data_IF_686212167700
#
_entry.id   IF_686212167700
#
_cell.length_a   1.000
_cell.length_b   1.000
_cell.length_c   1.000
_cell.angle_alpha   90.00
_cell.angle_beta   90.00
_cell.angle_gamma   90.00
#
_symmetry.space_group_name_H-M   'P 1'
#
loop_
_entity.id
_entity.type
_entity.pdbx_description
1 polymer ?
#
# COMPACT_ATOMS: atom_id res chain seq x y z
N UNK A 1 3.48 -29.06 33.44
CA UNK A 1 3.79 -30.17 34.40
C UNK A 1 3.96 -28.76 36.19
N UNK A 2 4.68 -28.02 35.98
CA UNK A 2 4.33 -26.79 37.21
C UNK A 2 3.18 -26.97 38.00
N UNK A 3 1.98 -27.25 37.22
CA UNK A 3 0.74 -27.26 37.89
C UNK A 3 0.18 -28.23 39.20
N UNK A 4 1.39 -29.53 38.92
CA UNK A 4 0.70 -30.81 39.21
C UNK A 4 2.33 -31.04 40.62
N UNK A 5 3.00 -29.74 40.72
CA UNK A 5 4.01 -29.91 41.64
C UNK A 5 5.22 -31.15 41.13
N UNK A 6 5.52 -31.32 40.02
CA UNK A 6 6.18 -32.16 39.59
C UNK A 6 7.73 -31.78 40.02
N UNK A 7 8.69 -32.66 40.25
CA UNK A 7 10.04 -32.25 40.84
C UNK A 7 10.52 -31.68 39.34
N UNK A 8 11.73 -30.90 39.36
CA UNK A 8 12.50 -30.29 38.02
C UNK A 8 13.09 -31.30 37.24
N UNK A 9 13.85 -31.96 38.21
CA UNK A 9 13.94 -33.46 37.20
C UNK A 9 13.59 -34.53 36.95
N UNK A 10 12.05 -34.69 37.52
CA UNK A 10 11.18 -35.76 36.78
C UNK A 10 10.79 -35.12 35.40
N UNK A 11 10.54 -33.47 35.56
CA UNK A 11 9.69 -32.93 34.32
C UNK A 11 10.64 -33.23 33.29
N UNK A 12 12.19 -32.72 33.83
CA UNK A 12 13.19 -32.97 32.31
C UNK A 12 13.25 -34.54 31.78
N UNK A 13 13.27 -34.95 32.59
CA UNK A 13 13.09 -36.81 32.53
C UNK A 13 11.55 -37.06 31.75
N UNK A 14 10.83 -36.62 31.62
CA UNK A 14 9.66 -36.92 30.95
C UNK A 14 9.67 -36.08 29.92
N UNK A 15 10.10 -34.75 29.61
CA UNK A 15 10.36 -33.99 28.40
C UNK A 15 11.42 -34.96 27.55
N UNK A 16 12.61 -35.63 27.85
CA UNK A 16 13.50 -36.12 27.43
C UNK A 16 12.78 -37.07 26.73
N UNK A 17 12.10 -37.87 27.54
CA UNK A 17 11.42 -38.80 26.80
C UNK A 17 10.36 -38.60 26.04
N UNK A 18 9.09 -37.81 25.69
CA UNK A 18 8.61 -37.35 24.97
C UNK A 18 9.15 -36.64 23.66
N UNK A 19 10.52 -36.14 23.85
CA UNK A 19 11.43 -35.92 22.74
C UNK A 19 11.70 -37.30 21.88
N UNK A 20 12.08 -38.29 22.44
CA UNK A 20 13.21 -39.25 22.37
C UNK A 20 11.71 -40.43 21.03
N UNK A 21 10.86 -40.32 21.72
CA UNK A 21 9.32 -40.34 21.03
C UNK A 21 8.86 -40.14 20.37
N UNK A 22 9.41 -38.61 19.75
CA UNK A 22 9.17 -38.05 18.35
C UNK A 22 7.84 -37.12 18.85
N UNK A 23 7.56 -37.20 20.36
CA UNK A 23 5.94 -36.32 20.63
C UNK A 23 6.50 -34.85 20.69
N UNK A 24 7.67 -34.85 21.19
CA UNK A 24 7.92 -33.02 20.91
C UNK A 24 9.29 -33.19 20.09
N UNK A 25 8.86 -32.04 18.69
CA UNK A 25 9.54 -31.74 17.81
C UNK A 25 9.42 -30.46 17.35
N UNK A 26 10.26 -29.75 18.01
CA UNK A 26 10.10 -28.42 17.98
C UNK A 26 10.53 -27.78 16.08
N UNK A 27 11.59 -28.78 15.46
CA UNK A 27 11.39 -28.44 14.42
C UNK A 27 10.24 -28.86 13.38
N UNK A 28 10.01 -29.77 13.69
CA UNK A 28 8.51 -29.96 12.76
C UNK A 28 7.41 -29.26 13.33
N UNK A 29 7.39 -28.54 14.21
CA UNK A 29 6.38 -27.19 14.91
C UNK A 29 6.64 -26.04 14.43
N UNK A 30 8.14 -25.87 13.93
CA UNK A 30 8.65 -24.28 13.56
C UNK A 30 8.15 -24.53 12.17
N UNK A 31 8.24 -25.87 11.18
CA UNK A 31 8.16 -25.98 9.86
C UNK A 31 6.58 -25.92 9.49
N UNK A 32 5.58 -26.29 10.53
CA UNK A 32 4.43 -26.39 10.41
C UNK A 32 3.66 -24.89 10.72
N UNK A 33 3.90 -24.05 11.69
CA UNK A 33 3.87 -23.20 11.84
C UNK A 33 4.39 -22.18 10.97
N UNK A 34 5.33 -21.94 10.30
CA UNK A 34 6.29 -21.34 9.36
C UNK A 34 4.88 -21.33 7.79
N UNK A 35 4.92 -22.24 7.54
CA UNK A 35 3.81 -23.12 6.44
C UNK A 35 2.69 -22.86 6.47
N UNK A 36 1.91 -22.76 7.85
CA UNK A 36 0.16 -22.05 8.13
C UNK A 36 0.23 -20.73 7.84
N UNK A 37 1.00 -19.99 8.74
CA UNK A 37 1.38 -18.78 8.64
C UNK A 37 1.92 -18.12 6.90
N UNK A 38 2.09 -18.65 6.17
CA UNK A 38 2.59 -18.88 4.51
C UNK A 38 1.67 -18.90 4.03
N UNK A 39 0.67 -19.79 4.35
CA UNK A 39 -0.72 -19.78 3.39
C UNK A 39 -1.51 -19.06 3.44
N UNK A 40 -2.13 -19.11 5.56
CA UNK A 40 -3.62 -18.47 5.78
C UNK A 40 -3.39 -17.10 6.32
N UNK A 41 -2.24 -16.27 6.36
CA UNK A 41 -1.86 -15.48 6.75
C UNK A 41 -1.25 -14.50 5.99
N UNK A 42 -1.02 -12.84 6.40
CA UNK A 42 -0.28 -12.09 5.81
C UNK A 42 0.94 -11.86 6.78
N UNK A 43 1.26 -12.53 7.65
CA UNK A 43 2.58 -12.14 8.56
C UNK A 43 3.08 -12.31 7.85
N UNK A 44 4.31 -11.42 7.73
CA UNK A 44 5.72 -11.26 7.38
C UNK A 44 6.80 -11.81 8.54
N UNK A 45 8.13 -12.08 7.66
CA UNK A 45 9.18 -12.88 8.34
C UNK A 45 9.27 -12.48 9.60
N UNK A 46 9.43 -11.39 9.53
CA UNK A 46 9.73 -10.60 11.55
C UNK A 46 8.41 -10.99 12.46
N UNK A 47 7.46 -10.75 12.09
CA UNK A 47 6.21 -10.86 13.44
C UNK A 47 6.29 -12.73 13.33
N UNK A 48 6.31 -13.59 12.37
CA UNK A 48 6.24 -15.07 12.07
C UNK A 48 7.51 -15.46 13.42
N UNK A 49 9.27 -14.96 13.34
CA UNK A 49 9.63 -14.92 13.90
C UNK A 49 9.38 -14.37 15.54
N UNK A 50 8.56 -13.33 15.61
CA UNK A 50 8.54 -12.87 17.37
C UNK A 50 7.42 -13.98 18.21
N UNK A 51 6.39 -14.12 16.70
CA UNK A 51 5.45 -15.72 17.63
C UNK A 51 6.28 -16.70 17.65
N UNK A 52 7.09 -17.21 16.86
CA UNK A 52 7.93 -18.33 17.54
C UNK A 52 8.84 -18.42 19.15
N UNK A 53 9.39 -17.16 19.05
CA UNK A 53 10.17 -16.80 20.14
C UNK A 53 9.30 -16.61 21.63
N UNK A 54 8.06 -16.70 21.10
CA UNK A 54 7.26 -16.55 22.43
C UNK A 54 6.67 -17.69 22.49
N UNK A 55 6.52 -18.52 21.90
CA UNK A 55 6.96 -20.05 22.24
C UNK A 55 7.97 -20.65 22.64
N UNK A 56 9.13 -20.01 22.87
CA UNK A 56 10.07 -20.29 23.49
C UNK A 56 10.92 -20.86 22.10
N UNK A 57 10.77 -21.46 21.43
CA UNK A 57 12.04 -21.82 20.22
C UNK A 57 12.82 -20.78 20.01
N UNK A 58 14.06 -21.57 20.11
CA UNK A 58 15.48 -21.53 19.90
C UNK A 58 15.59 -20.07 18.54
N UNK A 59 16.42 -19.12 18.35
CA UNK A 59 16.77 -18.15 17.32
C UNK A 59 17.18 -18.95 16.21
N UNK A 60 18.08 -19.72 16.73
CA UNK A 60 19.42 -20.81 16.03
C UNK A 60 18.00 -21.62 15.11
N UNK A 61 17.02 -22.22 15.51
CA UNK A 61 16.33 -23.11 14.52
C UNK A 61 15.50 -22.18 13.86
N UNK A 62 14.80 -21.02 14.50
CA UNK A 62 13.77 -19.76 13.93
C UNK A 62 14.44 -19.42 12.52
N UNK A 63 15.84 -19.08 12.67
CA UNK A 63 16.75 -18.30 11.72
C UNK A 63 16.97 -19.28 10.32
N UNK A 64 17.33 -20.49 10.83
CA UNK A 64 17.86 -21.94 10.17
C UNK A 64 16.63 -21.76 9.21
N UNK A 65 15.21 -22.10 10.00
CA UNK A 65 14.16 -22.75 8.93
C UNK A 65 13.26 -21.55 8.36
N UNK A 66 13.52 -20.36 8.79
CA UNK A 66 13.16 -19.05 7.66
C UNK A 66 13.83 -18.46 6.46
N UNK A 67 15.37 -19.00 6.58
CA UNK A 67 16.54 -18.87 5.45
C UNK A 67 16.34 -19.94 4.90
N UNK A 68 15.46 -20.97 4.89
CA UNK A 68 15.20 -22.12 3.97
C UNK A 68 13.74 -21.46 2.80
N UNK A 69 13.07 -20.29 3.26
CA UNK A 69 12.14 -19.76 2.75
C UNK A 69 12.88 -18.88 1.40
N UNK A 70 12.17 -19.23 0.38
CA UNK A 70 12.26 -18.54 -0.93
C UNK A 70 11.88 -16.65 -0.77
N UNK A 71 12.74 -16.02 -1.02
CA UNK A 71 12.13 -14.42 -0.31
C UNK A 71 11.42 -13.67 -2.09
N UNK A 72 11.51 -14.73 -2.58
CA UNK A 72 10.47 -14.72 -3.69
C UNK A 72 8.60 -14.65 -3.35
N UNK A 73 8.51 -15.46 -2.33
CA UNK A 73 7.38 -15.57 -1.62
C UNK A 73 6.74 -14.93 -0.75
N UNK A 74 7.82 -14.27 -0.19
CA UNK A 74 7.67 -12.75 0.77
C UNK A 74 7.33 -11.40 -0.28
N UNK A 75 8.18 -11.48 -0.87
CA UNK A 75 8.03 -10.51 -2.32
C UNK A 75 6.57 -10.61 -2.89
N UNK A 76 6.11 -11.82 -3.69
CA UNK A 76 4.58 -11.89 -4.23
C UNK A 76 3.39 -11.86 -3.20
N UNK A 77 3.66 -11.91 -1.91
CA UNK A 77 2.49 -11.66 -1.13
C UNK A 77 2.36 -10.36 -0.96
N UNK A 78 3.93 -9.20 -0.47
CA UNK A 78 3.50 -8.11 -0.73
C UNK A 78 2.80 -7.52 -1.34
N UNK A 79 3.20 -7.64 -2.87
CA UNK A 79 2.76 -7.20 -4.63
C UNK A 79 1.20 -7.25 -4.46
N UNK A 80 1.23 -8.66 -3.63
CA UNK A 80 -0.66 -9.13 -3.65
C UNK A 80 -1.17 -8.15 -2.82
N UNK A 81 -0.31 -7.36 -1.63
CA UNK A 81 -1.32 -7.04 -0.24
C UNK A 81 -1.48 -5.31 -1.27
N UNK A 82 -0.36 -4.90 -1.87
CA UNK A 82 -0.04 -3.45 -2.52
C UNK A 82 -1.31 -3.70 -3.93
N UNK A 83 -1.44 -4.68 -4.33
CA UNK A 83 -2.47 -4.45 -5.64
C UNK A 83 -4.03 -4.27 -5.14
N UNK A 84 -4.00 -5.40 -3.95
CA UNK A 84 -5.60 -5.36 -3.28
C UNK A 84 -5.55 -3.46 -2.69
N UNK A 85 -4.52 -3.23 -1.95
CA UNK A 85 -4.76 -1.80 -1.51
C UNK A 85 -5.23 -0.63 -2.49
N UNK A 86 -4.60 -0.95 -3.76
CA UNK A 86 -4.75 0.21 -4.88
C UNK A 86 -5.95 0.11 -5.32
N UNK A 87 -6.32 -0.92 -5.45
CA UNK A 87 -7.70 -1.02 -6.26
C UNK A 87 -9.03 -0.54 -5.07
N UNK A 88 -8.75 -0.29 -4.11
CA UNK A 88 -9.92 0.24 -3.17
C UNK A 88 -9.28 1.69 -2.56
N UNK A 89 -7.94 2.40 -3.44
CA UNK A 89 -7.71 3.53 -3.14
C UNK A 89 -8.24 4.35 -3.66
N UNK A 90 -9.29 5.11 -2.70
CA UNK A 90 -10.13 6.24 -3.37
C UNK A 90 -9.85 7.72 -3.13
N UNK A 91 -9.16 7.83 -1.70
CA UNK A 91 -8.89 8.74 -1.04
C UNK A 91 -7.20 9.21 -0.82
N UNK A 92 -6.42 8.75 -1.09
CA UNK A 92 -4.78 8.89 -0.89
C UNK A 92 -4.02 9.01 -2.18
N UNK A 93 -3.46 10.03 -2.52
CA UNK A 93 -2.78 10.67 -3.60
C UNK A 93 -1.01 9.48 -3.50
N UNK A 94 -0.69 9.17 -4.44
CA UNK A 94 0.42 8.34 -4.63
C UNK A 94 1.42 8.38 -3.32
N UNK A 95 2.02 9.59 -2.98
CA UNK A 95 2.70 9.91 -1.51
C UNK A 95 2.33 8.65 -0.92
N UNK A 96 1.12 9.63 -0.28
CA UNK A 96 0.40 9.16 1.13
C UNK A 96 -0.18 7.56 1.25
N UNK A 97 -0.36 7.14 -0.47
CA UNK A 97 -0.92 5.78 -0.39
C UNK A 97 0.49 4.74 -0.23
N UNK A 98 2.43 5.05 -0.59
CA UNK A 98 3.33 4.97 -0.02
C UNK A 98 3.44 4.58 1.17
N UNK A 99 3.13 5.49 1.63
CA UNK A 99 3.66 6.06 3.29
C UNK A 99 2.73 5.04 3.67
N UNK A 100 1.05 4.74 4.17
CA UNK A 100 0.06 4.32 4.27
C UNK A 100 0.84 2.73 4.38
N UNK A 101 0.80 2.26 3.36
CA UNK A 101 0.64 0.64 2.66
C UNK A 101 2.07 0.65 2.81
N UNK A 102 3.13 0.90 3.15
CA UNK A 102 4.43 0.89 4.08
C UNK A 102 4.75 0.17 5.46
N UNK A 103 3.59 1.31 6.38
CA UNK A 103 3.44 1.10 7.60
C UNK A 103 2.88 0.10 7.62
N UNK A 104 1.73 -0.42 6.95
CA UNK A 104 1.03 -1.29 7.36
C UNK A 104 1.72 -2.66 7.13
N UNK A 105 2.44 -3.01 5.68
CA UNK A 105 3.41 -4.08 5.54
C UNK A 105 4.40 -4.55 6.78
N UNK A 106 5.24 -3.52 7.06
CA UNK A 106 5.90 -2.99 8.42
C UNK A 106 5.26 -3.71 9.44
N UNK A 107 4.17 -3.19 9.83
CA UNK A 107 3.39 -3.73 11.07
C UNK A 107 2.88 -5.63 10.89
N UNK A 108 3.32 -6.15 9.45
CA UNK A 108 2.66 -7.22 9.01
C UNK A 108 4.11 -7.98 9.32
N UNK A 109 4.99 -6.96 9.71
CA UNK A 109 6.87 -8.01 9.77
C UNK A 109 7.22 -8.05 8.44
N UNK A 110 7.32 -7.29 7.65
CA UNK A 110 8.04 -7.29 6.05
C UNK A 110 9.34 -6.70 6.02
N UNK A 111 10.11 -6.86 5.77
CA UNK A 111 11.17 -5.93 5.90
C UNK A 111 11.41 -4.75 4.93
N UNK A 112 11.59 -3.28 5.27
CA UNK A 112 12.00 -2.16 5.18
C UNK A 112 12.27 -2.49 3.01
N UNK A 113 12.91 -2.76 2.97
CA UNK A 113 13.87 -2.87 1.79
C UNK A 113 13.21 -3.54 0.57
N UNK A 114 12.42 -4.90 1.15
CA UNK A 114 11.87 -5.76 0.29
C UNK A 114 10.32 -5.06 -0.26
N UNK A 115 10.14 -4.17 0.82
CA UNK A 115 8.61 -3.14 0.51
C UNK A 115 8.99 -2.20 -0.18
N UNK A 116 10.07 -1.38 -0.16
CA UNK A 116 10.54 -0.58 -1.02
C UNK A 116 10.72 -1.04 -2.40
N UNK A 117 10.90 -1.80 -2.56
CA UNK A 117 11.56 -2.96 -4.07
C UNK A 117 10.12 -3.24 -4.47
N UNK A 118 9.51 -3.58 -3.99
CA UNK A 118 7.92 -4.00 -4.32
C UNK A 118 7.25 -2.53 -4.80
N UNK A 119 7.51 -1.32 -4.17
CA UNK A 119 6.50 0.30 -4.49
C UNK A 119 7.43 0.61 -5.53
N UNK A 120 8.85 0.40 -5.92
CA UNK A 120 9.68 1.32 -6.69
C UNK A 120 8.69 1.82 -8.01
N UNK A 121 8.23 0.41 -8.69
CA UNK A 121 7.67 0.54 -10.06
C UNK A 121 6.03 1.07 -10.08
N UNK A 122 5.27 0.94 -8.69
CA UNK A 122 4.15 1.04 -9.02
C UNK A 122 3.64 2.37 -8.69
N UNK A 123 2.52 3.30 -9.74
CA UNK A 123 2.41 4.50 -10.09
C UNK A 123 0.59 4.08 -9.40
N UNK A 124 0.27 5.42 -8.44
CA UNK A 124 -1.02 5.19 -8.46
C UNK A 124 -1.54 5.94 -8.67
N UNK A 125 -2.64 5.90 -10.16
CA UNK A 125 -3.10 6.75 -11.03
C UNK A 125 -3.92 7.49 -10.14
N UNK A 126 -3.67 9.05 -9.99
CA UNK A 126 -4.49 9.72 -9.32
C UNK A 126 -5.46 10.72 -10.18
N UNK A 127 -5.38 10.72 -10.93
CA UNK A 127 -6.14 11.71 -12.20
C UNK A 127 -7.71 12.10 -11.83
N UNK A 128 -8.28 11.32 -11.45
CA UNK A 128 -9.54 11.23 -11.04
C UNK A 128 -9.57 11.87 -9.49
N UNK A 129 -8.71 11.60 -8.98
CA UNK A 129 -8.77 11.72 -7.49
C UNK A 129 -8.26 13.12 -7.37
N UNK A 130 -7.11 13.73 -8.01
CA UNK A 130 -6.70 15.66 -7.42
C UNK A 130 -7.74 16.10 -8.40
N UNK A 131 -8.88 15.65 -9.43
CA UNK A 131 -9.74 16.50 -10.03
C UNK A 131 -10.91 16.45 -8.79
N UNK A 132 -11.37 15.43 -8.28
CA UNK A 132 -11.98 15.33 -7.03
C UNK A 132 -11.64 16.67 -6.35
N UNK A 133 -10.24 16.49 -5.59
CA UNK A 133 -10.12 17.31 -4.85
C UNK A 133 -10.09 19.15 -5.46
N UNK A 134 -9.76 18.80 -6.26
CA UNK A 134 -9.61 20.33 -7.38
C UNK A 134 -10.83 21.17 -6.92
N UNK A 135 -12.18 20.02 -7.44
CA UNK A 135 -13.30 20.35 -7.64
C UNK A 135 -13.90 20.95 -6.25
N UNK A 136 -13.78 20.60 -4.99
CA UNK A 136 -14.01 20.61 -3.81
C UNK A 136 -13.68 21.82 -2.98
N UNK A 137 -12.02 22.01 -3.45
CA UNK A 137 -11.40 23.28 -3.17
C UNK A 137 -11.77 24.34 -4.09
N UNK A 138 -12.19 24.60 -4.96
CA UNK A 138 -12.57 25.37 -5.71
C UNK A 138 -14.28 26.12 -5.48
N UNK A 139 -14.74 25.25 -4.72
CA UNK A 139 -16.29 25.38 -4.97
C UNK A 139 -16.17 26.31 -3.29
N UNK A 140 -15.52 25.70 -2.46
CA UNK A 140 -15.14 26.26 -1.23
C UNK A 140 -14.39 27.57 -1.49
N UNK A 141 -13.76 27.83 -2.22
CA UNK A 141 -12.76 29.00 -2.12
C UNK A 141 -13.00 30.53 -2.90
N UNK A 142 -13.44 29.40 -4.04
CA UNK A 142 -14.19 30.84 -5.00
C UNK A 142 -14.52 32.16 -4.78
N UNK A 143 -15.46 32.01 -3.93
CA UNK A 143 -15.89 33.00 -3.69
C UNK A 143 -15.23 33.74 -2.20
N UNK A 144 -13.88 33.34 -1.79
CA UNK A 144 -13.45 34.14 -0.90
C UNK A 144 -12.06 34.81 -1.74
N UNK A 145 -11.51 34.30 -2.84
CA UNK A 145 -10.27 34.64 -3.29
C UNK A 145 -10.13 35.19 -4.67
N UNK A 146 -9.42 36.32 -5.15
CA UNK A 146 -9.46 36.22 -6.52
C UNK A 146 -8.81 35.18 -7.87
N UNK A 147 -9.20 35.07 -8.96
CA UNK A 147 -8.48 34.06 -9.70
C UNK A 147 -7.18 33.76 -9.38
N UNK A 148 -6.70 34.70 -9.21
CA UNK A 148 -5.00 34.27 -9.75
C UNK A 148 -4.48 33.84 -8.21
N UNK A 149 -5.12 34.49 -7.05
CA UNK A 149 -4.95 33.94 -5.27
C UNK A 149 -5.32 32.44 -4.96
N UNK A 150 -6.77 32.52 -5.95
CA UNK A 150 -7.49 30.93 -5.85
C UNK A 150 -6.59 30.19 -6.36
N UNK A 151 -6.04 29.95 -7.69
CA UNK A 151 -5.07 28.82 -7.93
C UNK A 151 -4.05 28.78 -7.29
N UNK A 152 -3.56 29.95 -6.40
CA UNK A 152 -2.54 29.81 -5.86
C UNK A 152 -2.70 28.92 -4.34
N UNK A 153 -4.02 29.62 -3.77
CA UNK A 153 -4.55 28.61 -2.49
C UNK A 153 -4.77 27.52 -3.08
N UNK A 154 -5.64 26.87 -3.81
CA UNK A 154 -5.60 25.41 -4.46
C UNK A 154 -4.76 24.56 -5.05
N UNK A 155 -3.84 25.04 -5.27
CA UNK A 155 -1.79 24.38 -5.89
C UNK A 155 -1.48 24.25 -4.18
N UNK A 156 -1.48 24.76 -3.50
CA UNK A 156 -1.00 25.11 -1.80
C UNK A 156 -1.95 23.76 -0.76
N UNK A 157 -3.07 23.68 -1.22
CA UNK A 157 -3.62 22.40 -0.80
C UNK A 157 -3.91 20.93 -1.48
N UNK A 158 -3.30 21.18 -2.46
CA UNK A 158 -3.73 20.36 -2.71
C UNK A 158 -1.93 19.38 -2.72
N UNK A 159 -0.64 20.27 -2.94
CA UNK A 159 0.39 19.96 -2.45
C UNK A 159 0.08 19.16 -0.85
N UNK A 160 -0.14 20.07 -0.01
CA UNK A 160 -0.64 19.58 1.73
C UNK A 160 -1.47 18.39 2.17
N UNK A 161 -2.14 17.56 0.54
CA UNK A 161 -2.40 16.73 0.39
C UNK A 161 -1.84 15.36 0.09
N UNK A 162 -0.59 16.19 -0.23
CA UNK A 162 0.09 15.35 -0.81
C UNK A 162 0.53 14.50 -2.06
N UNK A 163 -0.12 15.49 -3.13
CA UNK A 163 0.38 15.72 -4.59
C UNK A 163 1.31 16.21 -4.62
N UNK A 164 2.01 15.57 -5.74
CA UNK A 164 3.52 16.15 -5.90
C UNK A 164 3.59 17.41 -7.19
N UNK A 165 4.50 18.20 -6.87
CA UNK A 165 4.35 19.42 -7.78
C UNK A 165 3.94 18.90 -9.26
N UNK A 166 4.72 17.66 -10.07
CA UNK A 166 4.31 17.27 -11.18
C UNK A 166 2.75 16.64 -11.46
N UNK A 167 2.29 15.75 -10.30
CA UNK A 167 0.75 15.48 -10.29
C UNK A 167 0.23 16.93 -10.71
N UNK A 168 0.15 17.59 -9.55
CA UNK A 168 -0.49 19.41 -9.89
C UNK A 168 -0.50 19.95 -11.07
N UNK A 169 0.68 19.89 -11.40
CA UNK A 169 1.25 20.86 -13.07
C UNK A 169 0.61 20.02 -13.94
N UNK A 170 0.77 18.43 -14.47
CA UNK A 170 0.16 17.72 -15.18
C UNK A 170 -1.48 18.43 -14.66
N UNK A 171 -1.92 18.00 -13.92
CA UNK A 171 -3.45 18.50 -14.10
C UNK A 171 -4.03 19.57 -14.77
N UNK A 172 -3.25 20.87 -14.15
CA UNK A 172 -3.84 21.59 -14.67
C UNK A 172 -3.18 21.80 -16.34
N UNK A 173 -1.99 21.71 -16.98
CA UNK A 173 -1.61 21.08 -18.33
C UNK A 173 -3.29 20.88 -19.53
N UNK A 174 -3.71 19.39 -18.64
CA UNK A 174 -4.81 18.63 -19.20
C UNK A 174 -5.79 19.71 -18.99
N UNK A 175 -6.32 20.76 -17.60
CA UNK A 175 -7.18 21.28 -17.70
C UNK A 175 -7.36 22.47 -18.83
N UNK A 176 -6.13 23.11 -19.27
CA UNK A 176 -6.40 24.22 -19.85
C UNK A 176 -6.10 23.43 -21.81
N UNK A 177 -5.95 22.45 -21.62
CA UNK A 177 -5.77 21.86 -23.21
C UNK A 177 -7.16 21.43 -23.41
N UNK A 178 -7.85 20.92 -22.26
CA UNK A 178 -9.43 20.81 -22.35
C UNK A 178 -10.20 21.96 -22.63
N UNK A 179 -10.20 23.11 -22.26
CA UNK A 179 -11.00 24.19 -22.21
C UNK A 179 -10.19 24.55 -23.81
N UNK A 180 -8.93 24.84 -23.78
CA UNK A 180 -8.46 25.45 -25.80
C UNK A 180 -9.62 24.55 -26.44
N UNK A 181 -9.62 22.83 -26.41
CA UNK A 181 -10.12 22.20 -27.45
C UNK A 181 -11.74 22.80 -27.27
N UNK A 182 -12.21 22.89 -26.19
CA UNK A 182 -13.44 23.37 -26.20
C UNK A 182 -13.73 24.54 -27.00
N UNK A 183 -12.97 25.67 -26.82
CA UNK A 183 -13.39 26.81 -27.91
C UNK A 183 -12.92 26.24 -29.03
N UNK A 184 -11.79 25.74 -29.65
CA UNK A 184 -11.78 25.19 -30.48
C UNK A 184 -13.12 24.98 -31.10
N UNK A 185 -13.45 23.91 -30.96
CA UNK A 185 -14.69 22.71 -31.51
C UNK A 185 -15.86 24.36 -31.56
N UNK A 186 -16.55 25.15 -30.84
CA UNK A 186 -17.21 25.96 -30.40
C UNK A 186 -16.84 26.99 -32.14
N UNK A 187 -15.71 27.83 -31.63
CA UNK A 187 -15.48 28.29 -33.09
C UNK A 187 -15.79 27.61 -34.29
N UNK A 188 -15.65 26.21 -34.60
CA UNK A 188 -15.63 25.54 -35.41
C UNK A 188 -17.00 25.27 -35.78
N UNK A 189 -18.13 25.22 -34.60
CA UNK A 189 -19.29 25.24 -34.71
C UNK A 189 -19.87 26.66 -35.49
N UNK A 190 -19.30 27.41 -35.04
CA UNK A 190 -20.12 28.78 -35.03
C UNK A 190 -19.84 29.34 -36.53
N UNK A 191 -18.38 29.11 -36.72
CA UNK A 191 -18.72 29.32 -38.44
C UNK A 191 -18.60 28.48 -39.51
N UNK A 192 -19.38 27.03 -39.42
CA UNK A 192 -20.13 25.93 -39.96
C UNK A 192 -21.41 26.76 -39.92
N UNK A 193 -21.82 27.12 -38.99
CA UNK A 193 -23.39 27.33 -38.70
C UNK A 193 -23.69 28.99 -39.38
N UNK A 194 -22.60 29.61 -39.53
CA UNK A 194 -22.66 30.82 -40.29
C UNK A 194 -22.25 30.74 -41.92
N UNK A 195 -21.83 29.96 -42.37
CA UNK A 195 -21.57 29.08 -43.57
C UNK A 195 -22.96 28.58 -44.38
N UNK A 196 -23.64 27.85 -42.91
CA UNK A 196 -25.11 27.45 -43.77
C UNK A 196 -26.40 28.13 -44.02
N UNK A 197 -25.97 29.26 -42.82
CA UNK A 197 -26.99 30.58 -42.96
C UNK A 197 -26.45 31.26 -44.35
N UNK A 198 -25.55 31.65 -44.96
CA UNK A 198 -25.03 32.38 -45.92
C UNK A 198 -25.35 32.10 -47.07
N UNK A 199 -25.23 30.52 -46.84
CA UNK A 199 -25.76 29.77 -48.24
C UNK A 199 -27.37 29.41 -48.55
N UNK A 200 -28.17 29.80 -47.71
CA UNK A 200 -29.37 30.31 -47.69
C UNK A 200 -30.53 31.48 -48.00
N UNK A 201 -29.42 32.22 -48.24
CA UNK A 201 -30.00 33.71 -48.49
C UNK A 201 -30.10 34.11 -50.36
#
# INVERSE_FOLDING_TARGET
>A
LEKNNIETNEQNKIIEKLKNNGLINDENFVRAFISDKLNFSNDGPNKIRNMLLEHNISNELIDLELSKIDKSIYLEKINKLINKKIKINKKYSDYVFKQKITADLKNCGYYYDDIIACLQNINVNNDSLIGEYYQKLYNKLKNKYGDSELDKKIKEKLYQKGFSLSEITDFYNKKICLCLFFVIIFNSIIINFFHITINYV
#
